data_IF_762931287377
#
_entry.id   IF_762931287377
#
_cell.length_a   1.000
_cell.length_b   1.000
_cell.length_c   1.000
_cell.angle_alpha   90.00
_cell.angle_beta   90.00
_cell.angle_gamma   90.00
#
_symmetry.space_group_name_H-M   'P 1'
#
loop_
_entity.id
_entity.type
_entity.pdbx_description
1 polymer ?
#
# COMPACT_ATOMS: atom_id res chain seq x y z
N UNK A 1 2.19 3.82 -15.09
CA UNK A 1 1.89 3.30 -16.60
C UNK A 1 2.39 2.06 -17.17
N UNK A 2 1.80 1.37 -18.18
CA UNK A 2 2.12 -0.12 -18.27
C UNK A 2 1.83 -0.12 -20.20
N UNK A 3 2.97 -0.59 -20.77
CA UNK A 3 2.57 -0.60 -22.24
C UNK A 3 1.87 -1.96 -22.69
N UNK A 4 0.60 -1.95 -23.77
CA UNK A 4 0.07 -3.28 -24.48
C UNK A 4 0.65 -2.91 -25.74
N UNK A 5 -0.11 -3.60 -26.47
CA UNK A 5 0.99 -3.77 -27.77
C UNK A 5 -0.45 -4.41 -28.52
N UNK A 6 -1.33 -3.81 -29.47
CA UNK A 6 -1.96 -3.87 -30.41
C UNK A 6 -1.81 -4.48 -31.93
N UNK A 7 -1.89 -5.93 -32.17
CA UNK A 7 -2.37 -6.39 -33.40
C UNK A 7 -3.46 -7.17 -33.98
N UNK A 8 -3.79 -6.72 -34.81
CA UNK A 8 -5.38 -7.26 -35.57
C UNK A 8 -6.44 -7.35 -34.31
N UNK A 9 -6.62 -6.01 -33.99
CA UNK A 9 -7.29 -5.59 -32.83
C UNK A 9 -7.54 -6.32 -31.58
N UNK A 10 -6.39 -7.51 -31.59
CA UNK A 10 -6.26 -7.77 -30.43
C UNK A 10 -4.97 -7.31 -29.35
N UNK A 11 -5.51 -7.24 -28.00
CA UNK A 11 -4.53 -6.40 -27.41
C UNK A 11 -3.83 -7.76 -26.59
N UNK A 12 -2.41 -7.62 -26.45
CA UNK A 12 -0.86 -7.97 -25.71
C UNK A 12 -0.81 -7.17 -24.39
N UNK A 13 0.17 -8.05 -23.65
CA UNK A 13 0.95 -7.34 -22.34
C UNK A 13 2.34 -7.02 -22.95
N UNK A 14 2.76 -8.15 -23.89
CA UNK A 14 3.83 -7.93 -24.06
C UNK A 14 4.16 -7.99 -25.85
N UNK A 15 5.39 -7.31 -25.89
CA UNK A 15 6.26 -8.22 -27.63
C UNK A 15 6.08 -9.26 -27.95
N UNK A 16 6.69 -10.36 -26.83
CA UNK A 16 7.06 -11.74 -26.51
C UNK A 16 5.44 -12.02 -27.09
N UNK A 17 4.37 -11.81 -26.55
CA UNK A 17 3.21 -12.16 -27.00
C UNK A 17 2.51 -12.21 -27.99
N UNK A 18 2.45 -11.00 -27.98
CA UNK A 18 2.48 -10.76 -29.81
C UNK A 18 2.95 -11.41 -30.90
N UNK A 19 4.33 -11.91 -30.73
CA UNK A 19 5.37 -12.90 -31.20
C UNK A 19 4.82 -14.32 -31.52
N UNK A 20 4.46 -14.71 -30.36
CA UNK A 20 4.05 -15.86 -30.19
C UNK A 20 2.53 -16.00 -31.00
N UNK A 21 1.43 -14.62 -30.92
CA UNK A 21 0.52 -15.04 -31.42
C UNK A 21 0.71 -15.19 -33.04
N UNK A 22 1.44 -14.49 -33.64
CA UNK A 22 1.79 -14.14 -35.06
C UNK A 22 2.63 -15.32 -35.73
N UNK A 23 3.65 -16.34 -34.91
CA UNK A 23 4.07 -17.16 -34.91
C UNK A 23 3.13 -18.79 -35.21
N UNK A 24 2.56 -18.46 -34.04
CA UNK A 24 1.58 -19.63 -34.59
C UNK A 24 -0.08 -19.40 -35.67
N UNK A 25 -0.48 -18.44 -35.66
CA UNK A 25 -1.46 -17.61 -36.88
C UNK A 25 -0.74 -17.58 -38.79
N UNK A 26 -0.04 -17.24 -38.35
CA UNK A 26 0.51 -16.97 -39.63
C UNK A 26 1.90 -18.23 -40.10
N UNK A 27 1.61 -19.39 -39.33
CA UNK A 27 2.97 -20.59 -38.87
C UNK A 27 4.10 -19.73 -39.36
N UNK A 28 4.58 -19.13 -38.99
CA UNK A 28 6.04 -18.19 -39.32
C UNK A 28 6.94 -18.65 -38.36
N UNK A 29 8.44 -18.84 -38.33
CA UNK A 29 9.59 -19.03 -37.46
C UNK A 29 10.03 -17.38 -37.23
N UNK A 30 9.37 -16.77 -36.05
CA UNK A 30 9.73 -15.31 -35.91
C UNK A 30 11.32 -15.48 -35.39
N UNK A 31 12.63 -14.69 -36.18
CA UNK A 31 13.92 -14.60 -35.44
C UNK A 31 13.60 -13.34 -34.28
N UNK A 32 14.90 -12.64 -34.79
CA UNK A 32 15.20 -11.10 -33.44
C UNK A 32 14.15 -9.93 -33.36
N UNK A 33 13.06 -10.38 -33.93
CA UNK A 33 12.00 -8.85 -33.71
C UNK A 33 11.50 -8.64 -32.26
N UNK A 34 12.13 -7.61 -31.74
CA UNK A 34 12.31 -7.08 -30.10
C UNK A 34 11.75 -6.14 -29.89
N UNK A 35 11.16 -5.49 -31.35
CA UNK A 35 10.92 -4.27 -31.12
C UNK A 35 9.37 -4.16 -32.35
N UNK A 36 8.76 -2.87 -32.32
CA UNK A 36 7.44 -2.99 -32.41
C UNK A 36 7.82 -2.17 -34.02
N UNK A 37 8.70 -1.59 -34.17
CA UNK A 37 9.19 -1.21 -35.38
C UNK A 37 9.93 -2.83 -36.14
N UNK A 38 10.76 -3.54 -35.58
CA UNK A 38 10.91 -4.45 -35.98
C UNK A 38 9.76 -5.48 -36.77
N UNK A 39 8.55 -5.66 -35.98
CA UNK A 39 7.82 -5.89 -36.50
C UNK A 39 7.03 -5.23 -37.42
N UNK A 40 6.87 -4.16 -37.39
CA UNK A 40 6.24 -3.04 -38.97
C UNK A 40 7.44 -3.51 -40.36
N UNK A 41 8.63 -3.61 -40.00
CA UNK A 41 9.33 -3.72 -41.09
C UNK A 41 9.00 -5.26 -41.58
N UNK A 42 8.47 -6.06 -40.74
CA UNK A 42 8.42 -7.27 -41.39
C UNK A 42 6.73 -7.72 -41.83
N UNK A 43 6.12 -6.68 -41.63
CA UNK A 43 4.91 -6.37 -42.41
C UNK A 43 3.66 -6.93 -41.55
N UNK A 44 3.92 -6.76 -40.05
CA UNK A 44 3.07 -6.52 -38.95
C UNK A 44 2.79 -5.14 -38.16
N UNK A 45 2.02 -5.17 -38.35
CA UNK A 45 1.01 -3.38 -38.14
C UNK A 45 0.92 -3.20 -36.50
N UNK A 46 1.80 -3.79 -36.13
CA UNK A 46 2.12 -3.66 -34.22
C UNK A 46 1.92 -2.08 -34.04
N UNK A 47 0.99 -2.04 -32.89
CA UNK A 47 1.22 -0.50 -32.26
C UNK A 47 1.46 -0.60 -30.73
N UNK A 48 2.04 0.21 -30.33
CA UNK A 48 2.24 0.32 -28.78
C UNK A 48 1.25 1.36 -28.43
N UNK A 49 0.18 1.34 -26.75
CA UNK A 49 -0.58 2.15 -26.08
C UNK A 49 0.16 2.03 -24.63
N UNK A 50 0.28 3.10 -24.23
CA UNK A 50 0.02 3.44 -22.90
C UNK A 50 -1.20 3.14 -22.26
N UNK A 51 -1.35 2.34 -20.97
CA UNK A 51 -2.15 2.56 -20.17
C UNK A 51 -1.88 2.42 -18.98
N UNK A 52 -3.21 2.40 -17.90
CA UNK A 52 -2.82 2.53 -16.45
C UNK A 52 -3.41 0.87 -16.13
N UNK A 53 -3.06 -0.12 -15.76
CA UNK A 53 -3.50 -1.35 -15.42
C UNK A 53 -4.60 -1.06 -14.16
N UNK A 54 -4.51 -0.26 -13.25
CA UNK A 54 -5.32 -0.17 -12.14
C UNK A 54 -6.68 0.58 -12.59
N UNK A 55 -6.54 1.73 -13.37
CA UNK A 55 -7.56 2.46 -13.83
C UNK A 55 -8.24 1.21 -14.90
N UNK A 56 -7.41 0.17 -15.32
CA UNK A 56 -8.51 -0.29 -16.64
C UNK A 56 -9.22 -1.63 -15.71
N UNK A 57 -8.32 -2.32 -14.96
CA UNK A 57 -8.86 -3.36 -14.16
C UNK A 57 -10.14 -2.56 -12.81
N UNK A 58 -10.21 -1.37 -12.95
CA UNK A 58 -11.54 -0.57 -12.02
C UNK A 58 -12.60 -0.18 -13.31
N UNK A 59 -11.86 0.24 -14.33
CA UNK A 59 -13.50 0.17 -15.34
C UNK A 59 -14.24 -0.81 -15.87
N UNK A 60 -13.76 -2.24 -15.80
CA UNK A 60 -13.87 -3.39 -16.05
C UNK A 60 -14.93 -4.03 -14.75
N UNK A 61 -14.98 -3.58 -13.51
CA UNK A 61 -15.80 -3.53 -12.43
C UNK A 61 -16.95 -3.55 -12.54
N UNK A 62 -17.77 -4.01 -12.15
CA UNK A 62 -18.98 -3.38 -11.66
C UNK A 62 -19.41 -2.91 -10.33
N UNK A 63 -20.72 -1.58 -10.68
CA UNK A 63 -20.64 -0.93 -8.91
C UNK A 63 -20.79 -1.67 -7.67
N UNK A 64 -21.02 -2.68 -7.73
CA UNK A 64 -20.70 -3.50 -6.39
C UNK A 64 -19.11 -3.68 -5.93
N UNK A 65 -18.66 -4.17 -7.01
CA UNK A 65 -17.11 -4.20 -7.23
C UNK A 65 -15.95 -3.09 -6.94
N UNK A 66 -16.59 -1.77 -7.56
CA UNK A 66 -15.78 -0.92 -7.18
C UNK A 66 -16.15 -0.16 -6.26
N UNK A 67 -17.33 -0.38 -5.34
CA UNK A 67 -17.54 -0.13 -3.83
C UNK A 67 -16.10 -1.00 -2.97
N UNK A 68 -16.35 -1.72 -3.06
CA UNK A 68 -15.94 -2.58 -2.68
C UNK A 68 -14.20 -2.66 -2.69
N UNK A 69 -13.58 -2.83 -3.86
CA UNK A 69 -12.37 -2.45 -4.75
C UNK A 69 -12.17 -0.39 -3.89
N UNK A 70 -12.69 0.32 -3.57
CA UNK A 70 -12.28 1.23 -3.02
C UNK A 70 -12.48 1.55 -1.90
N UNK A 71 -13.05 0.54 -0.81
CA UNK A 71 -13.38 0.17 0.19
C UNK A 71 -12.10 -0.48 1.17
N UNK A 72 -11.95 -1.35 0.05
CA UNK A 72 -10.07 -1.91 0.51
C UNK A 72 -8.75 -0.83 0.16
N UNK A 73 -9.09 0.25 -0.48
CA UNK A 73 -8.30 0.75 -0.64
C UNK A 73 -8.20 2.29 0.18
N UNK A 74 -9.23 2.95 0.64
CA UNK A 74 -9.24 3.29 2.26
C UNK A 74 -8.64 2.50 3.27
N UNK A 75 -9.12 1.61 3.33
CA UNK A 75 -8.80 0.81 4.41
C UNK A 75 -7.09 0.39 4.45
N UNK A 76 -6.88 0.01 3.33
CA UNK A 76 -5.21 0.35 3.50
C UNK A 76 -4.86 1.49 3.65
N UNK A 77 -5.26 2.71 3.08
CA UNK A 77 -4.47 3.69 3.59
C UNK A 77 -4.84 4.43 4.94
N UNK A 78 -5.92 4.12 5.66
CA UNK A 78 -5.76 3.95 7.47
C UNK A 78 -5.16 3.30 8.08
N UNK A 79 -4.80 2.18 7.17
CA UNK A 79 -4.12 1.39 7.55
C UNK A 79 -2.30 1.90 7.84
N UNK A 80 -2.03 2.51 6.72
CA UNK A 80 -0.82 3.15 6.89
C UNK A 80 -0.66 4.62 8.03
N UNK A 81 -1.89 5.06 7.98
CA UNK A 81 -1.68 6.56 8.60
C UNK A 81 -2.14 5.80 10.05
N UNK A 82 -2.65 4.77 10.25
CA UNK A 82 -2.31 4.52 11.71
C UNK A 82 -0.96 3.80 11.90
N UNK A 83 0.43 3.15 11.28
CA UNK A 83 1.35 2.71 11.37
C UNK A 83 2.02 3.81 11.42
N UNK A 84 1.76 4.88 10.63
CA UNK A 84 1.94 6.55 11.36
C UNK A 84 2.22 7.49 11.92
N UNK A 85 1.32 6.49 13.18
CA UNK A 85 1.06 7.73 14.30
C UNK A 85 2.20 7.53 15.35
N UNK A 86 2.42 8.58 15.26
CA UNK A 86 3.36 9.49 16.24
C UNK A 86 3.13 10.77 17.46
N UNK A 87 3.25 10.40 18.57
CA UNK A 87 2.67 11.32 19.65
C UNK A 87 4.10 11.61 20.16
N UNK A 88 3.93 12.99 20.78
CA UNK A 88 5.11 13.74 21.67
C UNK A 88 4.37 14.34 23.24
N UNK A 89 5.17 13.70 24.11
CA UNK A 89 5.11 13.84 25.58
C UNK A 89 6.56 14.63 25.99
N UNK A 90 6.50 15.14 27.12
CA UNK A 90 7.70 15.86 27.20
C UNK A 90 8.82 16.00 26.62
N UNK A 91 8.88 16.89 25.01
CA UNK A 91 9.64 16.49 24.11
C UNK A 91 10.18 14.70 23.83
N UNK A 92 9.62 13.81 24.05
CA UNK A 92 9.88 12.60 23.61
C UNK A 92 8.64 11.99 22.87
N UNK A 93 9.37 11.56 21.32
CA UNK A 93 8.76 10.89 20.63
C UNK A 93 8.25 9.53 20.75
N UNK A 94 6.98 9.01 20.41
CA UNK A 94 6.58 7.61 21.04
C UNK A 94 5.71 7.16 19.68
N UNK A 95 6.10 6.00 19.28
CA UNK A 95 4.97 5.26 18.06
C UNK A 95 3.74 5.24 18.74
N UNK A 96 3.00 5.30 18.03
CA UNK A 96 1.21 5.40 18.40
C UNK A 96 0.49 4.31 17.55
N UNK A 97 1.05 3.28 16.96
CA UNK A 97 0.35 2.33 16.26
C UNK A 97 -0.62 1.30 17.22
N UNK A 98 -1.14 0.73 16.73
CA UNK A 98 -2.14 -0.43 17.24
C UNK A 98 -0.95 -1.40 18.16
N UNK A 99 0.04 -1.38 17.97
CA UNK A 99 1.00 -2.52 18.38
C UNK A 99 1.47 -1.63 20.07
N UNK A 100 2.44 -0.33 19.42
CA UNK A 100 2.59 0.40 20.17
C UNK A 100 1.56 0.85 21.55
N UNK A 101 0.26 0.99 21.08
CA UNK A 101 -0.50 0.89 21.89
C UNK A 101 -0.51 -0.26 22.78
N UNK A 102 -0.54 -1.46 22.32
CA UNK A 102 -0.78 -2.54 22.82
C UNK A 102 0.75 -2.88 24.34
N UNK A 103 1.45 -2.43 23.15
CA UNK A 103 2.88 -2.27 24.39
C UNK A 103 3.17 -1.29 25.68
N UNK A 104 2.17 -0.01 25.48
CA UNK A 104 2.31 0.76 26.38
C UNK A 104 1.47 0.32 27.39
N UNK A 105 -0.08 -0.11 27.10
CA UNK A 105 -0.99 -0.75 27.48
C UNK A 105 -0.17 -1.69 28.64
N UNK A 106 0.33 -2.39 28.24
CA UNK A 106 1.02 -3.88 29.41
C UNK A 106 2.24 -3.47 29.68
N UNK A 107 2.48 -2.49 29.15
CA UNK A 107 4.23 -1.90 30.35
C UNK A 107 3.46 -1.04 31.32
N UNK A 108 2.54 -0.18 31.25
CA UNK A 108 1.66 0.29 32.53
C UNK A 108 0.99 -0.56 33.31
N UNK A 109 0.25 -1.74 32.62
CA UNK A 109 -0.29 -2.93 33.70
C UNK A 109 1.60 -3.58 34.45
N UNK A 110 1.98 -3.82 34.06
CA UNK A 110 3.11 -4.28 34.66
C UNK A 110 3.90 -3.40 35.88
N UNK A 111 4.38 -1.83 35.13
CA UNK A 111 4.79 -1.17 36.07
C UNK A 111 3.40 -0.78 37.49
N UNK A 112 2.56 -1.08 37.03
CA UNK A 112 1.76 -1.22 38.42
C UNK A 112 1.85 -2.17 39.73
N UNK A 113 2.06 -3.62 39.26
CA UNK A 113 1.86 -4.52 39.39
C UNK A 113 3.59 -4.89 40.52
N UNK A 114 4.33 -4.23 39.46
CA UNK A 114 5.75 -4.08 40.21
C UNK A 114 6.17 -2.90 41.07
N UNK A 115 5.05 -2.15 41.47
CA UNK A 115 5.19 -1.22 41.61
C UNK A 115 6.62 -0.06 41.83
N UNK A 116 6.66 -0.08 40.10
CA UNK A 116 7.70 0.72 39.55
C UNK A 116 7.07 2.12 39.08
N UNK A 117 7.83 3.33 39.30
CA UNK A 117 7.27 4.22 38.87
C UNK A 117 7.73 4.85 37.01
N UNK A 118 8.83 4.55 36.04
CA UNK A 118 9.20 4.07 35.81
C UNK A 118 10.04 3.50 35.05
N UNK A 119 10.16 2.90 33.55
CA UNK A 119 10.18 1.68 32.11
C UNK A 119 11.27 2.52 31.35
N UNK A 120 12.17 1.21 30.95
CA UNK A 120 12.76 1.93 30.18
C UNK A 120 12.22 2.12 28.48
N UNK A 121 12.14 2.57 27.84
CA UNK A 121 11.25 2.40 26.43
C UNK A 121 12.25 3.13 25.30
N UNK A 122 11.76 2.13 24.30
CA UNK A 122 12.25 2.97 22.80
C UNK A 122 11.66 3.99 22.29
N UNK A 123 12.01 4.90 21.75
CA UNK A 123 11.22 6.04 21.29
C UNK A 123 10.89 5.96 20.04
N UNK A 124 10.53 6.77 19.56
CA UNK A 124 10.15 6.65 18.05
C UNK A 124 11.27 6.94 16.69
N UNK A 125 12.69 7.37 17.18
CA UNK A 125 13.73 7.97 16.52
C UNK A 125 14.42 6.70 16.69
N UNK A 126 14.38 5.42 17.43
CA UNK A 126 14.87 4.30 18.05
C UNK A 126 16.09 4.78 18.85
N UNK A 127 16.21 5.58 19.62
CA UNK A 127 16.85 5.95 21.15
C UNK A 127 16.34 4.95 22.19
N UNK A 128 16.62 4.97 22.99
CA UNK A 128 16.48 4.61 24.68
C UNK A 128 16.27 5.26 25.23
N UNK A 129 14.87 5.48 26.43
CA UNK A 129 15.07 6.32 26.78
C UNK A 129 14.30 5.91 28.68
N UNK A 130 14.41 6.36 29.66
CA UNK A 130 13.69 5.92 30.65
C UNK A 130 12.71 7.27 30.95
N UNK A 131 11.12 6.36 30.76
CA UNK A 131 10.14 7.27 30.83
C UNK A 131 9.24 6.76 32.20
N UNK A 132 8.25 7.93 32.29
CA UNK A 132 7.46 7.94 33.92
C UNK A 132 6.22 7.16 33.07
N UNK A 133 5.79 6.67 33.99
CA UNK A 133 4.21 6.02 34.13
C UNK A 133 3.41 6.69 33.43
N UNK A 134 3.46 8.10 34.12
CA UNK A 134 2.46 9.46 33.43
C UNK A 134 2.90 9.90 32.50
N UNK A 135 3.62 9.94 32.09
CA UNK A 135 4.36 9.69 30.31
C UNK A 135 4.05 8.78 29.35
N UNK A 136 4.05 7.98 29.64
CA UNK A 136 3.45 6.34 28.84
C UNK A 136 1.81 6.43 29.09
N UNK A 137 1.19 6.90 30.15
CA UNK A 137 0.03 7.09 29.81
C UNK A 137 -1.00 8.26 29.28
N UNK A 138 -0.16 8.90 28.73
CA UNK A 138 -0.53 10.38 28.28
C UNK A 138 -0.03 9.74 26.74
N UNK A 139 0.91 9.49 26.53
CA UNK A 139 1.23 9.20 25.21
C UNK A 139 0.45 8.07 24.74
N UNK A 140 -0.41 7.25 25.38
CA UNK A 140 -1.03 6.20 24.82
C UNK A 140 -2.40 7.21 24.63
N UNK A 141 -2.85 7.74 25.54
CA UNK A 141 -3.94 8.24 25.38
C UNK A 141 -4.18 9.03 24.39
N UNK A 142 -2.75 10.14 23.53
CA UNK A 142 -2.93 10.86 23.00
C UNK A 142 -2.93 9.87 21.49
N UNK A 143 -2.26 8.76 21.28
CA UNK A 143 -2.32 8.03 20.62
C UNK A 143 -2.99 7.22 19.82
N UNK A 144 -4.78 6.79 21.18
CA UNK A 144 -5.80 6.60 20.67
C UNK A 144 -6.78 7.91 19.99
N UNK A 145 -7.07 8.74 20.67
CA UNK A 145 -7.06 10.16 20.29
C UNK A 145 -6.59 10.26 18.69
N UNK A 146 -5.59 9.84 18.60
CA UNK A 146 -4.91 10.49 16.82
C UNK A 146 -5.24 9.11 16.30
N UNK A 147 -5.93 7.56 16.61
CA UNK A 147 -6.13 7.18 15.92
C UNK A 147 -7.91 7.24 15.65
N UNK A 148 -8.32 7.58 16.77
CA UNK A 148 -10.10 7.45 16.34
C UNK A 148 -10.32 8.67 15.42
N UNK A 149 -9.19 9.58 15.17
CA UNK A 149 -9.14 10.72 14.14
C UNK A 149 -9.61 10.08 12.83
N UNK A 150 -8.44 8.90 12.36
CA UNK A 150 -8.20 8.57 11.34
C UNK A 150 -8.94 6.89 10.90
N UNK A 151 -9.83 6.50 12.33
CA UNK A 151 -10.08 5.26 12.18
C UNK A 151 -11.66 5.18 11.56
N UNK A 152 -12.85 5.98 11.49
CA UNK A 152 -13.74 6.09 10.94
C UNK A 152 -13.72 6.71 9.27
N UNK A 153 -12.30 7.41 8.71
CA UNK A 153 -12.20 7.85 7.56
C UNK A 153 -12.87 6.71 6.03
N UNK A 154 -12.13 5.24 6.13
CA UNK A 154 -12.77 4.41 5.00
C UNK A 154 -14.51 4.39 5.46
N UNK A 155 -15.15 4.63 6.05
CA UNK A 155 -16.63 4.56 6.10
C UNK A 155 -17.98 5.98 6.04
N UNK A 156 -17.03 7.38 5.96
CA UNK A 156 -17.77 8.10 6.12
C UNK A 156 -17.51 8.92 4.76
N UNK A 157 -16.76 8.16 3.78
CA UNK A 157 -17.45 8.97 2.53
C UNK A 157 -18.27 7.68 1.86
N UNK A 158 -19.32 8.50 1.34
CA UNK A 158 -20.40 8.46 0.63
C UNK A 158 -20.52 8.63 -0.35
#
# INVERSE_FOLDING_TARGET
MATKYIYREKEFKSLYAVRQYIGIEERIGFGEAETVEDFRRFGFDVISREYDPEQEYYASLTELQKTQYDLRKAKRVREEAVKAIKVTVDGMTFDGDEIAQSRMARALTAAEAAGQDSTVWVLADNTVATVTKTQLAQALALSMQAMAKVWTSPYTKK
#
